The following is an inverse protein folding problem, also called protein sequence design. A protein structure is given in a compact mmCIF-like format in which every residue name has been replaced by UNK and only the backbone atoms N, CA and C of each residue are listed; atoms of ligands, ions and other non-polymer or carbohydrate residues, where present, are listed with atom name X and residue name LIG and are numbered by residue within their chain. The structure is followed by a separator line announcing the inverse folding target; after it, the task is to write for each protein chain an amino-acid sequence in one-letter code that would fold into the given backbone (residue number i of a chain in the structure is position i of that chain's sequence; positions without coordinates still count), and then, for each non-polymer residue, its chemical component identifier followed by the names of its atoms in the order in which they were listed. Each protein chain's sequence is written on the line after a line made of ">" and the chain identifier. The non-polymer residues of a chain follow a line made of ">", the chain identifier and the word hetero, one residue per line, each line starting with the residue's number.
data_IF_478812589513
#
_entry.id   IF_478812589513
#
_cell.length_a   1.000
_cell.length_b   1.000
_cell.length_c   1.000
_cell.angle_alpha   90.00
_cell.angle_beta   90.00
_cell.angle_gamma   90.00
#
_symmetry.space_group_name_H-M   'P 1'
#
loop_
_entity.id
_entity.type
_entity.pdbx_description
1 polymer ?
#
# COMPACT_ATOMS: atom_id res chain seq x y z
N UNK A 1 -9.62 67.84 -53.52
CA UNK A 1 -8.05 67.84 -54.17
C UNK A 1 -7.05 67.21 -53.23
N UNK A 2 -6.85 66.09 -53.75
CA UNK A 2 -5.54 65.35 -52.85
C UNK A 2 -5.29 64.85 -51.32
N UNK A 3 -5.75 63.38 -51.40
CA UNK A 3 -4.59 61.94 -51.04
C UNK A 3 -3.65 62.37 -50.52
N UNK A 4 -3.06 60.91 -49.94
CA UNK A 4 -1.82 60.94 -49.26
C UNK A 4 -2.25 60.80 -47.75
N UNK A 5 -2.41 59.85 -47.45
CA UNK A 5 -1.87 58.67 -47.04
C UNK A 5 -0.44 58.76 -46.05
N UNK A 6 -0.76 58.05 -44.42
CA UNK A 6 0.27 57.02 -43.90
C UNK A 6 -0.62 55.87 -42.90
N UNK A 7 -0.74 54.70 -44.20
CA UNK A 7 -0.91 53.75 -43.97
C UNK A 7 0.14 53.70 -42.92
N UNK A 8 0.20 52.59 -42.22
CA UNK A 8 1.09 51.78 -41.06
C UNK A 8 1.15 52.50 -39.58
N UNK A 9 0.09 51.93 -38.60
CA UNK A 9 0.60 51.23 -37.44
C UNK A 9 -0.67 50.41 -36.77
N UNK A 10 -0.73 49.30 -37.40
CA UNK A 10 -1.04 47.90 -36.60
C UNK A 10 -1.86 48.50 -35.88
N UNK A 11 -3.40 47.42 -36.69
CA UNK A 11 -3.61 45.95 -36.48
C UNK A 11 -3.18 45.19 -35.23
N UNK A 12 -3.66 45.53 -34.02
CA UNK A 12 -3.01 44.67 -32.59
C UNK A 12 -3.79 46.12 -31.61
N UNK A 13 -5.26 45.42 -30.81
CA UNK A 13 -5.08 44.24 -29.97
C UNK A 13 -6.43 44.65 -29.26
N UNK A 14 -7.48 44.43 -30.45
CA UNK A 14 -9.12 44.01 -30.18
C UNK A 14 -9.22 42.39 -30.20
N UNK A 15 -8.75 41.66 -29.08
CA UNK A 15 -8.81 40.71 -28.70
C UNK A 15 -7.82 40.16 -26.98
N UNK A 16 -8.08 40.63 -25.96
CA UNK A 16 -7.60 39.96 -25.10
C UNK A 16 -8.50 40.22 -23.70
N UNK A 17 -9.39 39.86 -23.52
CA UNK A 17 -10.83 39.24 -22.63
C UNK A 17 -11.37 38.77 -22.29
N UNK A 18 -11.10 37.61 -23.34
CA UNK A 18 -12.15 36.51 -23.09
C UNK A 18 -11.26 35.21 -22.73
N UNK A 19 -10.09 35.24 -21.50
CA UNK A 19 -9.58 34.15 -21.64
C UNK A 19 -8.81 34.38 -20.17
N UNK A 20 -9.19 34.81 -18.71
CA UNK A 20 -8.72 34.84 -17.30
C UNK A 20 -9.49 34.46 -16.40
N UNK A 21 -10.45 33.63 -16.80
CA UNK A 21 -10.99 32.80 -15.87
C UNK A 21 -11.44 31.49 -15.62
N UNK A 22 -10.44 30.76 -16.06
CA UNK A 22 -10.15 29.44 -16.26
C UNK A 22 -8.50 29.08 -16.00
N UNK A 23 -8.22 29.16 -14.74
CA UNK A 23 -7.09 27.84 -14.06
C UNK A 23 -7.44 27.81 -12.65
N UNK A 24 -9.04 27.91 -12.55
CA UNK A 24 -9.24 27.22 -10.95
C UNK A 24 -9.87 26.19 -10.76
N UNK A 25 -10.84 25.78 -11.84
CA UNK A 25 -11.41 24.40 -11.83
C UNK A 25 -10.49 23.21 -12.42
N UNK A 26 -9.35 23.85 -12.90
CA UNK A 26 -8.37 22.19 -13.21
C UNK A 26 -6.82 21.84 -12.75
N UNK A 27 -7.34 22.13 -11.21
CA UNK A 27 -6.23 21.98 -9.99
C UNK A 27 -6.77 21.00 -8.73
N UNK A 28 -8.38 20.90 -9.01
CA UNK A 28 -8.73 19.54 -8.31
C UNK A 28 -9.21 18.22 -9.27
N UNK A 29 -8.61 18.03 -10.45
CA UNK A 29 -8.56 16.64 -11.24
C UNK A 29 -7.67 15.48 -11.59
N UNK A 30 -6.62 16.40 -11.08
CA UNK A 30 -5.22 15.43 -11.17
C UNK A 30 -4.50 14.54 -9.43
N UNK A 31 -5.81 14.69 -8.39
CA UNK A 31 -5.55 13.58 -8.00
C UNK A 31 -5.49 12.43 -8.46
N UNK A 32 -4.55 11.50 -8.96
CA UNK A 32 -4.33 10.44 -9.57
C UNK A 32 -5.42 9.77 -8.34
N UNK A 33 -6.73 9.67 -8.25
CA UNK A 33 -7.46 8.84 -7.35
C UNK A 33 -6.53 7.40 -6.58
N UNK A 34 -5.71 7.09 -6.53
CA UNK A 34 -5.07 5.96 -6.02
C UNK A 34 -5.64 4.63 -5.78
N UNK A 35 -6.68 4.50 -6.49
CA UNK A 35 -7.17 3.12 -6.33
C UNK A 35 -6.32 2.16 -6.10
N UNK A 36 -6.78 1.60 -4.36
CA UNK A 36 -6.33 0.66 -3.95
C UNK A 36 -6.82 -0.34 -5.16
N UNK A 37 -5.75 -0.90 -5.96
CA UNK A 37 -5.82 -1.97 -7.04
C UNK A 37 -6.00 -2.77 -5.58
N UNK A 38 -7.33 -3.78 -5.85
CA UNK A 38 -7.37 -4.79 -5.14
C UNK A 38 -6.42 -6.01 -5.86
N UNK A 39 -5.09 -5.97 -5.01
CA UNK A 39 -4.35 -7.33 -5.72
C UNK A 39 -4.89 -8.78 -5.15
N UNK A 40 -4.95 -9.22 -6.47
CA UNK A 40 -5.99 -10.58 -6.51
C UNK A 40 -5.23 -11.50 -5.30
N UNK A 41 -6.24 -12.24 -4.08
CA UNK A 41 -5.46 -13.40 -3.40
C UNK A 41 -4.52 -13.92 -3.81
N UNK A 42 -3.19 -14.30 -3.26
CA UNK A 42 -2.02 -15.07 -4.24
C UNK A 42 -2.66 -16.46 -3.83
N UNK A 43 -2.61 -17.41 -4.77
CA UNK A 43 -2.98 -18.83 -4.88
C UNK A 43 -1.66 -19.24 -3.43
N UNK A 44 -2.20 -20.64 -3.03
CA UNK A 44 -1.52 -21.51 -1.65
C UNK A 44 0.17 -20.79 -2.11
N UNK A 45 0.50 -21.57 -3.58
CA UNK A 45 1.44 -21.71 -3.70
C UNK A 45 2.41 -20.07 -4.12
N UNK A 46 1.53 -19.54 -4.68
CA UNK A 46 1.95 -17.96 -4.33
C UNK A 46 2.10 -17.12 -2.84
N UNK A 47 1.78 -17.76 -2.41
CA UNK A 47 1.59 -17.20 -0.78
C UNK A 47 2.97 -17.83 -0.18
N UNK A 48 2.85 -19.13 -0.33
CA UNK A 48 4.53 -20.21 0.59
C UNK A 48 5.55 -19.52 -0.31
N UNK A 49 5.73 -18.83 -1.84
CA UNK A 49 6.88 -18.44 -2.21
C UNK A 49 7.18 -16.83 -1.47
N UNK A 50 5.90 -16.45 -1.43
CA UNK A 50 5.71 -14.94 -0.92
C UNK A 50 6.18 -15.13 0.83
N UNK A 51 5.85 -15.94 1.72
CA UNK A 51 6.09 -16.08 3.14
C UNK A 51 7.51 -16.73 3.11
N UNK A 52 8.32 -17.69 2.11
CA UNK A 52 9.23 -17.79 2.29
C UNK A 52 10.91 -16.83 1.84
N UNK A 53 10.49 -15.34 1.03
CA UNK A 53 11.00 -14.85 0.41
C UNK A 53 10.87 -13.40 2.36
N UNK A 54 10.15 -13.65 3.07
CA UNK A 54 10.35 -12.89 4.18
C UNK A 54 11.70 -13.04 5.05
N UNK A 55 12.14 -11.94 5.14
CA UNK A 55 13.24 -12.22 6.19
C UNK A 55 13.24 -13.16 7.49
N UNK A 56 12.09 -12.74 8.50
CA UNK A 56 11.77 -13.56 9.60
C UNK A 56 11.92 -15.11 9.26
N UNK A 57 11.07 -15.54 7.82
CA UNK A 57 10.65 -16.81 7.75
C UNK A 57 12.31 -17.67 7.02
N UNK A 58 12.85 -16.96 6.41
CA UNK A 58 13.87 -17.25 5.69
C UNK A 58 15.08 -18.34 6.59
N UNK A 59 14.82 -18.09 7.92
CA UNK A 59 15.71 -18.94 8.82
C UNK A 59 14.77 -20.36 8.68
N UNK A 60 15.39 -21.10 9.27
CA UNK A 60 14.81 -22.47 8.71
C UNK A 60 14.41 -23.25 9.52
N UNK A 61 13.27 -22.15 11.40
CA UNK A 61 12.94 -22.14 11.85
C UNK A 61 11.77 -22.34 11.78
N UNK A 62 11.09 -21.69 10.45
CA UNK A 62 9.26 -21.65 10.41
C UNK A 62 8.96 -22.76 9.96
N UNK A 63 7.83 -23.19 10.07
CA UNK A 63 6.83 -24.42 9.26
C UNK A 63 5.91 -23.58 9.03
N UNK A 64 5.46 -23.40 7.81
CA UNK A 64 3.69 -23.24 7.57
C UNK A 64 3.13 -24.30 7.56
N UNK A 65 2.26 -24.31 8.31
CA UNK A 65 1.30 -25.37 9.09
C UNK A 65 -0.33 -25.27 8.10
N UNK A 66 -0.77 -24.05 7.96
CA UNK A 66 -1.89 -23.56 7.85
C UNK A 66 -2.19 -22.44 6.76
N UNK A 67 -2.68 -22.44 5.64
CA UNK A 67 -3.19 -21.12 4.69
C UNK A 67 -4.77 -21.40 4.74
N UNK A 68 -5.34 -20.48 5.28
CA UNK A 68 -6.79 -20.47 5.16
C UNK A 68 -7.25 -18.75 4.83
N UNK A 69 -8.75 -18.81 3.87
CA UNK A 69 -8.89 -17.32 4.02
C UNK A 69 -9.48 -16.93 4.85
N UNK A 70 -9.18 -15.21 5.34
CA UNK A 70 -9.25 -14.31 6.36
C UNK A 70 -10.02 -13.01 6.39
N UNK A 71 -9.98 -12.79 7.49
CA UNK A 71 -10.56 -11.04 7.17
C UNK A 71 -10.03 -9.91 7.53
N UNK A 72 -9.28 -8.99 7.49
CA UNK A 72 -8.56 -8.22 8.30
C UNK A 72 -9.89 -6.99 8.68
N UNK A 73 -9.55 -7.12 9.68
CA UNK A 73 -10.60 -5.40 10.09
C UNK A 73 -9.51 -4.60 10.40
N UNK A 74 -9.44 -3.43 10.28
CA UNK A 74 -8.66 -1.89 10.32
C UNK A 74 -9.17 -1.41 11.42
N UNK A 75 -8.81 -0.60 12.30
CA UNK A 75 -9.20 0.14 13.05
C UNK A 75 -10.54 1.31 12.73
N UNK A 76 -10.59 2.16 11.87
CA UNK A 76 -11.51 2.53 11.09
C UNK A 76 -12.96 1.68 10.92
N UNK A 77 -12.99 0.06 11.08
CA UNK A 77 -13.66 -0.89 10.92
C UNK A 77 -14.02 -1.15 9.69
N UNK A 78 -13.28 -0.73 8.22
CA UNK A 78 -13.19 -1.41 7.08
C UNK A 78 -12.37 -2.49 7.44
N UNK A 79 -13.49 -3.77 6.54
CA UNK A 79 -13.17 -5.33 6.14
C UNK A 79 -12.27 -5.15 4.81
N UNK A 80 -11.28 -6.02 4.79
CA UNK A 80 -10.40 -6.10 4.03
C UNK A 80 -10.73 -8.14 3.78
N UNK A 81 -11.40 -8.22 3.07
CA UNK A 81 -12.04 -9.86 2.85
C UNK A 81 -11.23 -10.60 1.89
N UNK A 82 -10.10 -9.93 1.62
CA UNK A 82 -8.90 -10.40 0.84
C UNK A 82 -7.17 -10.73 1.67
N UNK A 83 -7.88 -10.86 2.62
CA UNK A 83 -6.75 -11.29 3.50
C UNK A 83 -6.38 -12.86 3.25
N UNK A 84 -5.48 -13.19 3.87
CA UNK A 84 -5.00 -15.04 4.06
C UNK A 84 -4.32 -14.78 5.72
N UNK A 85 -5.30 -15.98 6.37
CA UNK A 85 -4.58 -16.30 7.44
C UNK A 85 -3.47 -17.50 7.36
N UNK A 86 -2.46 -16.68 8.34
CA UNK A 86 -1.51 -18.13 7.80
C UNK A 86 -0.60 -18.81 9.48
N UNK A 87 -1.01 -19.97 9.69
CA UNK A 87 -0.18 -20.53 10.71
C UNK A 87 0.78 -20.93 10.43
N UNK A 88 2.00 -20.57 11.69
CA UNK A 88 3.35 -20.88 11.27
C UNK A 88 4.21 -21.47 12.62
N UNK A 89 4.58 -22.47 12.47
CA UNK A 89 4.85 -23.23 13.59
C UNK A 89 6.33 -22.72 14.05
N UNK A 90 7.17 -22.03 14.85
CA UNK A 90 8.19 -21.52 14.52
C UNK A 90 8.51 -20.88 16.37
N UNK A 91 10.11 -20.69 16.43
CA UNK A 91 10.18 -20.18 17.85
C UNK A 91 9.93 -18.95 18.52
N UNK A 92 9.44 -19.37 20.18
CA UNK A 92 8.95 -18.52 20.22
C UNK A 92 9.44 -16.61 20.21
N UNK A 93 10.60 -17.01 20.41
CA UNK A 93 11.55 -15.75 20.48
C UNK A 93 12.63 -16.16 19.28
N UNK A 94 13.51 -14.91 18.63
CA UNK A 94 15.10 -15.30 18.06
C UNK A 94 15.78 -15.91 18.74
N UNK A 95 16.40 -17.21 19.07
CA UNK A 95 17.42 -18.04 19.94
C UNK A 95 16.37 -18.95 20.95
N UNK A 96 15.27 -18.89 21.01
CA UNK A 96 14.27 -19.70 21.62
C UNK A 96 14.21 -21.06 21.51
N UNK A 97 14.71 -22.05 21.82
CA UNK A 97 14.08 -23.43 21.68
C UNK A 97 12.71 -24.33 21.59
N UNK A 98 12.25 -23.25 22.15
CA UNK A 98 10.21 -23.67 22.07
C UNK A 98 10.23 -22.82 21.28
N UNK A 99 8.62 -24.02 20.79
CA UNK A 99 8.38 -23.65 19.51
C UNK A 99 6.77 -23.93 19.86
N UNK A 100 6.19 -22.59 19.09
CA UNK A 100 4.69 -22.25 19.46
C UNK A 100 4.68 -21.82 17.89
N UNK A 101 2.82 -22.33 17.67
CA UNK A 101 1.89 -21.64 16.62
C UNK A 101 2.06 -20.13 16.67
N UNK A 102 1.87 -19.25 15.92
CA UNK A 102 1.64 -18.04 15.40
C UNK A 102 1.19 -17.85 14.15
N UNK A 103 0.21 -17.26 14.51
CA UNK A 103 -0.59 -16.84 13.39
C UNK A 103 -0.35 -15.20 12.56
N UNK A 104 -0.43 -15.07 11.34
CA UNK A 104 -0.56 -13.98 11.01
C UNK A 104 -1.52 -13.77 10.24
N UNK A 105 -1.26 -12.58 9.14
CA UNK A 105 -2.51 -12.28 8.76
C UNK A 105 -1.84 -11.54 7.17
N UNK A 106 -1.83 -12.21 6.27
CA UNK A 106 -1.35 -11.64 4.53
C UNK A 106 -2.22 -11.45 3.91
N UNK A 107 -1.57 -9.58 3.76
CA UNK A 107 -2.82 -8.88 3.09
C UNK A 107 -2.01 -7.83 1.90
N UNK A 108 -2.61 -7.45 1.11
CA UNK A 108 -1.62 -6.57 -0.24
C UNK A 108 -1.88 -4.86 0.41
N UNK A 109 -1.00 -4.41 0.77
CA UNK A 109 -0.73 -3.15 0.75
C UNK A 109 -0.18 -2.03 -0.73
N UNK A 110 0.04 -0.74 -0.71
CA UNK A 110 0.50 -0.43 -2.15
C UNK A 110 1.86 -0.21 -1.49
N UNK A 111 1.75 0.31 0.08
CA UNK A 111 2.95 1.12 0.70
C UNK A 111 3.83 -0.07 1.09
N UNK A 112 3.65 -1.37 1.04
CA UNK A 112 4.86 -2.51 1.71
C UNK A 112 4.36 -3.67 0.56
N UNK A 113 3.32 -3.60 -0.66
CA UNK A 113 3.13 -4.49 -1.18
C UNK A 113 2.06 -5.70 -0.54
N UNK A 114 2.56 -6.91 -0.38
CA UNK A 114 2.35 -8.26 0.16
C UNK A 114 2.99 -8.13 1.21
N UNK A 115 2.44 -8.00 2.40
CA UNK A 115 3.12 -8.09 3.85
C UNK A 115 2.05 -9.29 4.29
N UNK A 116 3.18 -9.55 6.07
CA UNK A 116 2.67 -10.04 6.61
C UNK A 116 2.16 -9.54 7.76
N UNK A 117 1.51 -9.67 8.66
CA UNK A 117 1.38 -9.08 9.74
C UNK A 117 0.66 -9.39 11.20
N UNK A 118 1.26 -9.51 12.26
CA UNK A 118 1.11 -10.20 13.40
C UNK A 118 0.54 -9.36 14.90
N UNK A 119 -0.40 -9.41 15.38
CA UNK A 119 -0.80 -8.23 16.28
C UNK A 119 0.04 -8.96 17.81
N UNK A 120 0.92 -8.24 18.48
CA UNK A 120 1.80 -8.76 19.55
C UNK A 120 1.35 -7.83 20.34
N UNK A 121 0.61 -8.10 21.97
CA UNK A 121 0.60 -7.59 22.96
C UNK A 121 1.88 -7.93 24.29
N UNK A 122 2.37 -7.05 24.89
CA UNK A 122 3.27 -7.21 25.87
C UNK A 122 3.17 -6.05 27.08
N UNK A 123 3.49 -6.07 27.89
CA UNK A 123 3.62 -5.12 29.04
C UNK A 123 3.91 -3.54 28.63
N UNK A 124 4.06 -3.23 27.33
CA UNK A 124 4.57 -2.28 26.83
C UNK A 124 2.89 -1.35 26.48
N UNK A 125 2.11 -2.57 25.84
CA UNK A 125 1.06 -2.77 25.26
C UNK A 125 0.94 -3.17 23.57
N UNK A 126 0.46 -2.55 23.22
CA UNK A 126 -0.14 -3.63 21.96
C UNK A 126 0.66 -2.77 20.23
N UNK A 127 1.03 -3.72 19.98
CA UNK A 127 1.77 -3.48 18.64
C UNK A 127 1.79 -4.27 17.16
N UNK A 128 1.81 -4.00 15.97
CA UNK A 128 1.83 -4.98 14.81
C UNK A 128 2.89 -5.19 14.52
N UNK A 129 3.75 -6.38 14.00
CA UNK A 129 4.68 -6.67 13.61
C UNK A 129 4.21 -6.71 12.18
N UNK A 130 4.49 -6.18 11.25
CA UNK A 130 5.12 -5.71 9.66
C UNK A 130 5.86 -6.91 9.09
N UNK A 131 6.14 -7.60 8.49
CA UNK A 131 7.50 -8.28 7.51
C UNK A 131 6.47 -7.88 5.79
N UNK A 132 7.64 -7.22 5.17
CA UNK A 132 7.50 -7.46 4.17
C UNK A 132 8.60 -7.78 3.53
N UNK A 133 8.64 -7.73 1.67
CA UNK A 133 9.90 -7.61 1.19
C UNK A 133 10.30 -6.62 0.63
N UNK A 134 9.51 -5.30 0.55
CA UNK A 134 9.79 -4.11 0.49
C UNK A 134 10.40 -3.81 1.41
N UNK A 135 10.27 -3.74 2.70
CA UNK A 135 10.60 -2.90 3.58
C UNK A 135 11.21 -3.75 5.05
N UNK A 136 11.50 -5.13 4.90
CA UNK A 136 12.07 -5.89 5.93
C UNK A 136 10.58 -5.85 6.93
N UNK A 137 11.03 -5.62 8.09
CA UNK A 137 10.37 -5.69 9.29
C UNK A 137 10.54 -4.81 10.27
N UNK A 138 9.06 -4.19 10.49
CA UNK A 138 8.82 -2.63 11.20
C UNK A 138 7.82 -2.88 11.85
N UNK A 139 8.07 -2.25 13.27
CA UNK A 139 6.99 -2.66 14.26
C UNK A 139 5.96 -0.89 14.06
N UNK A 140 4.93 -1.14 14.53
CA UNK A 140 3.73 -0.23 14.26
C UNK A 140 3.32 -0.15 15.87
N UNK A 141 2.82 1.04 16.47
CA UNK A 141 2.38 1.29 17.36
C UNK A 141 0.75 2.00 17.87
#
# INVERSE_FOLDING_TARGET
>A
MLEYSVEKTVQQTMTSYANKLLPLILLFILHPAVQAQAADLPSKEEALTIIANHEDLKSHLFTVVHIEPGKLREKNGFIHDQALLITVLGPKSAGDTVRILKQYTMFYSQEYGWYLQRVLNDSRGIYVEISSQTRGRVFVR
#
